data_IF_017616801989
#
_entry.id   IF_017616801989
#
_cell.length_a   1.000
_cell.length_b   1.000
_cell.length_c   1.000
_cell.angle_alpha   90.00
_cell.angle_beta   90.00
_cell.angle_gamma   90.00
#
_symmetry.space_group_name_H-M   'P 1'
#
loop_
_entity.id
_entity.type
_entity.pdbx_description
1 polymer ?
#
# COMPACT_ATOMS: atom_id res chain seq x y z
N UNK A 1 -1.53 -19.68 -8.73
CA UNK A 1 -0.94 -18.41 -9.35
C UNK A 1 -2.60 -18.02 -10.13
N UNK A 2 -2.54 -16.87 -9.46
CA UNK A 2 -4.59 -15.99 -10.06
C UNK A 2 -3.67 -14.74 -10.10
N UNK A 3 -4.62 -14.23 -11.16
CA UNK A 3 -4.64 -12.55 -11.65
C UNK A 3 -3.52 -11.57 -11.49
N UNK A 4 -2.08 -12.44 -11.51
CA UNK A 4 -0.81 -11.72 -11.63
C UNK A 4 -0.16 -12.24 -10.45
N UNK A 5 -0.23 -12.95 -9.22
CA UNK A 5 -0.20 -13.45 -7.85
C UNK A 5 -0.11 -14.78 -7.72
N UNK A 6 0.68 -15.13 -6.72
CA UNK A 6 1.37 -16.34 -6.76
C UNK A 6 1.17 -16.58 -5.12
N UNK A 7 0.31 -17.67 -5.08
CA UNK A 7 -0.14 -17.60 -3.85
C UNK A 7 0.11 -19.54 -3.68
N UNK A 8 0.22 -19.59 -1.86
CA UNK A 8 0.50 -20.82 -0.78
C UNK A 8 -0.87 -20.75 -1.04
N UNK A 9 -1.98 -21.99 -1.50
CA UNK A 9 -3.16 -22.12 -0.71
C UNK A 9 -3.64 -22.80 0.21
N UNK A 10 -2.08 -23.53 0.82
CA UNK A 10 -2.80 -24.32 1.83
C UNK A 10 -2.70 -23.51 3.19
N UNK A 11 -1.62 -22.05 3.00
CA UNK A 11 -1.68 -21.22 4.19
C UNK A 11 -2.24 -20.10 4.48
N UNK A 12 -2.68 -19.45 2.87
CA UNK A 12 -3.18 -18.57 2.13
C UNK A 12 -2.22 -17.39 2.46
N UNK A 13 -1.69 -17.74 1.85
CA UNK A 13 -0.12 -16.87 1.98
C UNK A 13 0.35 -16.35 0.12
N UNK A 14 1.39 -15.39 -0.15
CA UNK A 14 2.16 -15.01 -1.02
C UNK A 14 2.80 -16.44 -1.21
N UNK A 15 3.67 -16.97 -1.95
CA UNK A 15 4.52 -18.13 -2.43
C UNK A 15 5.43 -16.99 -2.89
N UNK A 16 6.53 -17.39 -2.24
CA UNK A 16 8.37 -16.75 -2.37
C UNK A 16 8.64 -15.50 -1.73
N UNK A 17 7.73 -15.72 -0.72
CA UNK A 17 8.57 -14.22 0.45
C UNK A 17 9.69 -14.60 1.10
N UNK A 18 10.57 -14.23 1.56
CA UNK A 18 11.54 -14.44 2.88
C UNK A 18 10.82 -15.26 4.17
N UNK A 19 11.63 -16.21 4.73
CA UNK A 19 10.74 -16.85 5.53
C UNK A 19 12.15 -17.03 6.60
N UNK A 20 12.01 -16.54 7.66
CA UNK A 20 12.88 -16.65 9.17
C UNK A 20 12.33 -18.03 9.81
N UNK A 21 13.73 -18.80 10.49
CA UNK A 21 13.55 -19.59 11.08
C UNK A 21 13.60 -19.38 12.51
N UNK A 22 13.58 -18.05 13.18
CA UNK A 22 13.50 -17.60 14.15
C UNK A 22 13.52 -16.33 14.10
N UNK A 23 13.73 -15.67 15.67
CA UNK A 23 14.08 -14.04 16.26
C UNK A 23 14.24 -13.56 17.09
N UNK A 24 14.89 -12.88 17.63
CA UNK A 24 15.43 -12.78 19.12
C UNK A 24 15.42 -10.80 18.86
N UNK A 25 15.24 -10.73 20.39
CA UNK A 25 15.42 -9.32 20.61
C UNK A 25 17.09 -8.91 21.04
N UNK A 26 17.58 -7.80 20.27
CA UNK A 26 19.12 -7.56 21.14
C UNK A 26 18.65 -6.14 22.37
N UNK A 27 19.43 -6.45 23.56
CA UNK A 27 19.31 -5.10 24.36
C UNK A 27 20.32 -3.99 23.40
N UNK A 28 20.29 -2.91 22.87
CA UNK A 28 21.31 -2.04 22.70
C UNK A 28 22.18 -1.73 23.33
N UNK A 29 22.20 -1.19 24.71
CA UNK A 29 23.03 -0.63 25.51
C UNK A 29 23.65 -1.88 26.24
N UNK A 30 23.02 -3.28 26.39
CA UNK A 30 24.19 -4.12 27.04
C UNK A 30 24.60 -5.29 25.93
N UNK A 31 23.65 -5.20 24.92
CA UNK A 31 24.55 -6.06 23.61
C UNK A 31 23.80 -7.59 23.82
N UNK A 32 23.20 -7.52 24.68
CA UNK A 32 22.30 -8.84 25.21
C UNK A 32 21.36 -9.27 24.24
N UNK A 33 21.73 -10.25 23.60
CA UNK A 33 20.58 -11.46 22.31
C UNK A 33 19.38 -12.11 23.73
N UNK A 34 18.48 -12.13 23.30
CA UNK A 34 17.59 -13.49 23.82
C UNK A 34 16.16 -14.17 22.89
N UNK A 35 16.67 -15.00 22.32
CA UNK A 35 15.62 -15.80 21.44
C UNK A 35 14.39 -15.31 22.11
N UNK A 36 13.06 -15.08 20.77
CA UNK A 36 12.13 -14.98 20.91
C UNK A 36 11.57 -16.93 21.30
N UNK A 37 11.18 -17.16 22.19
CA UNK A 37 10.25 -18.95 21.96
C UNK A 37 9.17 -18.71 22.23
N UNK A 38 8.53 -20.20 22.09
CA UNK A 38 7.29 -20.39 21.77
C UNK A 38 6.66 -20.14 20.40
N UNK A 39 7.48 -20.31 19.31
CA UNK A 39 7.32 -20.47 17.86
C UNK A 39 6.89 -22.16 17.21
N UNK A 40 6.02 -22.65 16.89
CA UNK A 40 5.92 -24.20 16.92
C UNK A 40 7.32 -24.38 15.90
N UNK A 41 7.75 -25.74 16.15
CA UNK A 41 8.61 -26.53 15.60
C UNK A 41 8.36 -25.89 13.69
N UNK A 42 9.60 -26.12 13.14
CA UNK A 42 9.33 -26.05 11.37
C UNK A 42 8.29 -25.13 10.97
N UNK A 43 7.56 -24.16 12.04
CA UNK A 43 6.66 -22.92 11.56
C UNK A 43 7.94 -21.80 11.19
N UNK A 44 7.96 -20.87 10.27
CA UNK A 44 8.92 -19.72 9.69
C UNK A 44 7.74 -18.61 10.29
N UNK A 45 8.75 -17.38 10.51
CA UNK A 45 8.60 -16.08 10.65
C UNK A 45 8.35 -15.34 8.99
N UNK A 46 7.11 -14.80 8.67
CA UNK A 46 7.06 -13.60 7.58
C UNK A 46 7.20 -12.61 7.98
N UNK A 47 6.56 -12.23 9.12
CA UNK A 47 6.90 -10.73 9.02
C UNK A 47 6.71 -10.38 10.59
N UNK A 48 7.48 -9.52 11.08
CA UNK A 48 7.27 -8.70 12.84
C UNK A 48 7.57 -7.40 12.21
N UNK A 49 6.38 -7.33 13.85
CA UNK A 49 6.44 -5.36 13.52
C UNK A 49 5.82 -5.04 15.25
N UNK A 50 6.62 -3.84 15.55
CA UNK A 50 6.74 -3.60 16.65
C UNK A 50 5.46 -2.61 16.98
N UNK A 51 4.90 -2.93 18.74
CA UNK A 51 3.95 -1.74 18.89
C UNK A 51 4.27 -0.35 18.98
N UNK A 52 2.86 0.42 18.46
CA UNK A 52 3.49 2.08 18.97
C UNK A 52 4.81 2.58 19.90
N UNK A 53 4.57 1.84 20.78
CA UNK A 53 5.23 2.29 22.10
C UNK A 53 6.67 1.53 22.36
N UNK A 54 6.66 0.28 21.43
CA UNK A 54 7.38 -0.69 21.58
C UNK A 54 7.15 -2.09 22.65
N UNK A 55 6.55 -1.70 22.96
CA UNK A 55 6.33 -2.84 24.43
C UNK A 55 5.55 -4.28 24.15
N UNK A 56 5.44 -4.65 22.56
CA UNK A 56 4.59 -5.51 22.13
C UNK A 56 5.29 -5.86 20.64
N UNK A 57 5.50 -6.97 20.47
CA UNK A 57 6.60 -7.95 19.10
C UNK A 57 5.49 -8.88 18.75
N UNK A 58 4.49 -8.15 17.40
CA UNK A 58 3.90 -9.00 16.65
C UNK A 58 4.75 -9.61 15.50
N UNK A 59 4.15 -11.05 15.40
CA UNK A 59 5.04 -11.72 14.39
C UNK A 59 3.78 -12.73 13.47
N UNK A 60 4.24 -12.70 12.47
CA UNK A 60 3.16 -13.74 11.41
C UNK A 60 3.79 -15.01 11.68
N UNK A 61 3.23 -15.90 12.05
CA UNK A 61 4.01 -17.04 12.03
C UNK A 61 3.61 -17.96 10.67
N UNK A 62 3.98 -18.70 9.81
CA UNK A 62 3.48 -19.20 8.94
C UNK A 62 3.67 -21.11 9.49
N UNK A 63 2.57 -21.48 9.57
CA UNK A 63 2.75 -22.72 10.26
C UNK A 63 1.99 -24.01 9.17
N UNK A 64 2.40 -25.39 9.21
CA UNK A 64 1.29 -26.06 8.19
C UNK A 64 0.33 -25.82 7.53
N UNK A 65 -0.78 -25.67 8.58
CA UNK A 65 -1.91 -25.19 7.74
C UNK A 65 -2.13 -23.94 7.62
N UNK A 66 -2.09 -22.85 7.92
CA UNK A 66 -1.80 -21.39 7.85
C UNK A 66 -0.88 -20.06 8.42
N UNK A 67 -1.47 -19.18 7.73
CA UNK A 67 -0.72 -17.84 8.86
C UNK A 67 -1.41 -17.91 10.00
N UNK A 68 -0.79 -17.54 10.85
CA UNK A 68 -0.93 -17.10 12.21
C UNK A 68 -0.34 -15.65 13.03
N UNK A 69 -1.60 -15.01 13.69
CA UNK A 69 -0.86 -13.74 14.29
C UNK A 69 -0.20 -14.24 15.72
N UNK A 70 1.14 -14.23 16.37
CA UNK A 70 1.14 -14.40 17.58
C UNK A 70 1.88 -13.02 17.82
N UNK A 71 2.59 -12.54 19.50
CA UNK A 71 2.82 -11.86 19.98
C UNK A 71 3.57 -12.38 21.45
N UNK A 72 4.39 -11.19 21.77
CA UNK A 72 4.72 -11.66 22.60
C UNK A 72 5.62 -10.05 23.41
N UNK A 73 5.94 -9.86 24.66
CA UNK A 73 6.43 -8.43 25.16
C UNK A 73 8.18 -8.83 24.82
N UNK A 74 9.18 -7.40 25.56
CA UNK A 74 10.41 -7.70 25.16
C UNK A 74 10.92 -8.51 26.41
N UNK A 75 10.52 -7.74 27.24
CA UNK A 75 10.13 -7.97 28.74
C UNK A 75 10.34 -9.98 29.05
N UNK A 76 9.02 -10.55 28.46
CA UNK A 76 9.05 -12.14 28.62
C UNK A 76 9.02 -12.23 26.71
N UNK A 77 9.91 -12.58 26.52
CA UNK A 77 9.72 -12.90 24.72
C UNK A 77 9.58 -14.21 24.49
N UNK A 78 8.48 -14.82 25.14
CA UNK A 78 7.79 -16.28 24.64
C UNK A 78 6.56 -15.63 23.87
N UNK A 79 6.25 -15.75 22.65
CA UNK A 79 5.43 -16.04 21.84
C UNK A 79 3.79 -16.33 21.45
N UNK A 80 2.98 -15.93 21.79
CA UNK A 80 1.83 -17.22 22.14
C UNK A 80 0.89 -16.45 20.93
N UNK A 81 0.02 -17.44 20.21
CA UNK A 81 -0.47 -16.98 19.37
C UNK A 81 -1.67 -16.05 19.98
N UNK A 82 -2.20 -14.75 18.82
CA UNK A 82 -3.37 -14.04 19.26
C UNK A 82 -4.61 -14.90 19.10
N UNK A 83 -4.86 -15.81 18.21
CA UNK A 83 -6.16 -16.04 17.21
C UNK A 83 -5.96 -17.36 17.10
N UNK A 84 -7.02 -17.99 16.78
CA UNK A 84 -7.29 -19.44 16.21
C UNK A 84 -7.46 -19.34 15.01
N UNK A 85 -7.78 -17.79 14.49
CA UNK A 85 -8.45 -17.30 12.87
C UNK A 85 -7.30 -17.64 11.93
N UNK A 86 -7.02 -17.59 11.11
CA UNK A 86 -6.14 -17.98 10.00
C UNK A 86 -5.98 -16.22 9.55
N UNK A 87 -5.05 -15.56 9.40
CA UNK A 87 -4.33 -14.69 8.63
C UNK A 87 -4.75 -14.80 7.05
N UNK A 88 -4.97 -13.71 6.52
CA UNK A 88 -5.34 -14.10 5.05
C UNK A 88 -4.14 -13.18 4.28
N UNK A 89 -2.90 -13.08 3.90
CA UNK A 89 -1.43 -13.02 3.71
C UNK A 89 -1.55 -13.46 1.76
N UNK A 90 -2.92 -13.59 1.51
CA UNK A 90 -2.54 -13.56 -0.19
C UNK A 90 -1.95 -12.47 -1.29
N UNK A 91 -2.29 -11.29 -0.32
CA UNK A 91 -1.78 -10.00 -0.91
C UNK A 91 -0.83 -9.44 -0.50
N UNK A 92 -0.30 -10.36 1.14
CA UNK A 92 0.81 -9.45 1.84
C UNK A 92 -0.07 -9.68 3.18
N UNK A 93 1.17 -9.70 4.41
CA UNK A 93 0.47 -10.23 5.41
C UNK A 93 0.83 -8.26 5.85
N UNK A 94 -0.61 -7.91 6.86
CA UNK A 94 -0.03 -6.22 7.52
C UNK A 94 -0.98 -6.14 8.57
N UNK A 95 -0.18 -5.16 9.72
CA UNK A 95 -0.58 -4.79 11.18
C UNK A 95 -0.99 -3.44 10.99
N UNK A 96 -1.94 -2.66 10.98
CA UNK A 96 -2.22 -1.42 11.14
C UNK A 96 -2.45 -1.09 12.95
N UNK A 97 -1.53 -0.53 13.88
CA UNK A 97 -1.28 -0.38 14.93
C UNK A 97 -2.14 0.79 15.28
N UNK A 98 -2.93 0.60 16.32
CA UNK A 98 -4.01 2.01 16.67
C UNK A 98 -3.45 2.16 17.97
N UNK A 99 -3.30 1.32 18.67
CA UNK A 99 -2.56 0.93 20.29
C UNK A 99 -1.63 0.14 20.43
N UNK A 100 -0.70 -0.28 21.79
CA UNK A 100 -0.26 -1.32 22.15
C UNK A 100 -1.19 -2.82 22.05
N UNK A 101 -2.36 -2.19 21.99
CA UNK A 101 -3.09 -3.42 22.70
C UNK A 101 -4.15 -3.53 21.54
N UNK A 102 -4.19 -3.08 20.63
CA UNK A 102 -5.22 -2.46 19.22
C UNK A 102 -4.51 -2.41 18.05
N UNK A 103 -4.69 -3.48 16.95
CA UNK A 103 -4.79 -3.29 15.46
C UNK A 103 -5.63 -3.70 15.04
N UNK A 104 -5.95 -3.28 13.58
CA UNK A 104 -6.40 -3.99 12.32
C UNK A 104 -5.65 -5.04 11.03
N UNK A 105 -6.02 -6.10 11.18
CA UNK A 105 -5.17 -6.86 10.02
C UNK A 105 -6.66 -7.78 8.95
N UNK A 106 -6.33 -8.49 7.96
CA UNK A 106 -6.83 -9.55 7.24
C UNK A 106 -7.05 -10.52 7.91
N UNK A 107 -8.01 -11.23 7.95
CA UNK A 107 -8.27 -12.49 7.85
C UNK A 107 -9.27 -13.49 7.12
N UNK A 108 -8.96 -14.48 7.24
CA UNK A 108 -9.99 -15.70 6.57
C UNK A 108 -11.09 -15.57 7.14
N UNK A 109 -11.96 -15.12 6.48
CA UNK A 109 -13.52 -15.66 6.62
C UNK A 109 -13.86 -16.99 7.27
N UNK A 110 -14.76 -16.36 8.35
CA UNK A 110 -15.01 -18.04 9.19
C UNK A 110 -15.64 -18.63 8.15
N UNK A 111 -16.82 -17.61 7.50
CA UNK A 111 -17.68 -19.00 6.87
C UNK A 111 -17.11 -19.29 5.62
N UNK A 112 -16.11 -19.40 4.90
CA UNK A 112 -15.66 -19.29 3.43
C UNK A 112 -16.29 -20.67 2.31
N UNK A 113 -16.15 -21.67 3.54
CA UNK A 113 -16.84 -22.64 2.91
C UNK A 113 -15.55 -23.75 2.45
N UNK A 114 -15.54 -24.45 1.67
CA UNK A 114 -14.89 -25.38 0.67
C UNK A 114 -14.19 -24.47 0.08
N UNK A 115 -12.96 -24.85 -1.43
CA UNK A 115 -12.54 -24.48 -2.06
C UNK A 115 -13.16 -25.03 -3.35
N UNK A 116 -13.57 -24.17 -4.43
CA UNK A 116 -14.35 -24.45 -5.45
C UNK A 116 -13.29 -25.81 -5.76
N UNK A 117 -14.15 -26.41 -6.67
CA UNK A 117 -14.03 -28.16 -7.60
C UNK A 117 -13.93 -27.75 -8.93
N UNK A 118 -12.72 -28.40 -9.34
CA UNK A 118 -12.47 -27.61 -10.65
C UNK A 118 -13.46 -28.74 -11.56
N UNK A 119 -14.06 -27.99 -12.70
CA UNK A 119 -14.87 -28.58 -13.47
C UNK A 119 -14.71 -29.99 -14.09
N UNK A 120 -15.57 -31.07 -14.37
CA UNK A 120 -15.26 -32.18 -14.67
C UNK A 120 -15.20 -32.11 -15.98
N UNK A 121 -16.15 -31.32 -16.11
CA UNK A 121 -16.51 -30.70 -17.99
C UNK A 121 -15.86 -29.15 -18.61
N UNK A 122 -15.03 -29.43 -19.49
CA UNK A 122 -14.28 -28.42 -19.88
C UNK A 122 -15.71 -27.43 -20.42
N UNK A 123 -15.47 -26.53 -19.60
CA UNK A 123 -16.06 -25.19 -20.42
C UNK A 123 -15.70 -24.83 -21.22
N UNK A 124 -16.80 -24.95 -22.12
CA UNK A 124 -15.81 -24.42 -23.94
C UNK A 124 -15.23 -23.43 -24.35
N UNK A 125 -14.43 -23.61 -25.46
CA UNK A 125 -13.59 -22.84 -25.89
C UNK A 125 -14.04 -20.82 -25.51
N UNK A 126 -12.77 -20.26 -24.93
CA UNK A 126 -13.11 -18.83 -24.65
C UNK A 126 -13.00 -18.28 -25.82
N UNK A 127 -14.07 -17.44 -26.08
CA UNK A 127 -13.78 -17.11 -27.84
C UNK A 127 -13.72 -15.19 -27.35
N UNK A 128 -12.51 -14.80 -27.87
CA UNK A 128 -12.03 -13.71 -26.97
C UNK A 128 -12.25 -12.97 -28.92
N UNK A 129 -13.44 -11.81 -28.94
CA UNK A 129 -13.28 -11.36 -29.85
C UNK A 129 -12.34 -10.11 -30.07
N UNK A 130 -11.48 -10.33 -31.36
CA UNK A 130 -10.86 -8.51 -31.74
C UNK A 130 -11.81 -7.71 -32.04
N UNK A 131 -11.66 -6.52 -32.10
CA UNK A 131 -12.77 -5.52 -32.25
C UNK A 131 -12.01 -4.53 -33.42
N UNK A 132 -10.72 -5.06 -33.76
CA UNK A 132 -9.92 -4.75 -34.66
C UNK A 132 -8.78 -3.61 -34.24
N UNK A 133 -8.73 -3.21 -33.22
CA UNK A 133 -8.07 -1.80 -32.68
C UNK A 133 -6.41 -3.10 -32.07
N UNK A 134 -5.72 -2.82 -32.85
CA UNK A 134 -4.29 -2.86 -32.75
C UNK A 134 -3.88 -2.04 -31.69
N UNK A 135 -4.07 -2.70 -30.35
CA UNK A 135 -3.32 -1.82 -29.30
C UNK A 135 -1.93 -2.51 -28.84
N UNK A 136 -0.91 -2.26 -28.65
CA UNK A 136 0.08 -2.48 -27.83
C UNK A 136 0.02 -2.75 -26.47
N UNK A 137 -0.45 -4.65 -26.01
CA UNK A 137 -0.21 -4.35 -25.23
C UNK A 137 0.80 -5.15 -24.38
N UNK A 138 0.94 -5.12 -22.91
CA UNK A 138 1.62 -5.09 -21.91
C UNK A 138 1.37 -6.80 -21.78
N UNK A 139 2.21 -7.43 -21.86
CA UNK A 139 2.10 -9.10 -21.84
C UNK A 139 2.38 -9.29 -20.02
N UNK A 140 1.51 -9.94 -19.42
CA UNK A 140 1.15 -10.33 -18.23
C UNK A 140 1.75 -11.96 -17.93
N UNK A 141 2.15 -12.18 -16.47
CA UNK A 141 2.03 -13.13 -16.69
C UNK A 141 1.24 -13.94 -15.33
N UNK A 142 0.79 -14.89 -15.19
CA UNK A 142 0.00 -15.83 -14.10
C UNK A 142 -1.42 -14.95 -13.93
N UNK A 143 -1.57 -14.56 -15.57
CA UNK A 143 -3.41 -13.74 -15.64
C UNK A 143 -4.96 -15.28 -15.36
N UNK A 144 -5.60 -14.55 -14.73
CA UNK A 144 -7.16 -15.18 -14.68
C UNK A 144 -7.51 -16.35 -16.21
N UNK A 145 -7.88 -17.48 -16.09
CA UNK A 145 -7.38 -17.51 -17.41
C UNK A 145 -9.63 -18.47 -17.59
N UNK A 146 -10.55 -18.64 -16.87
CA UNK A 146 -11.48 -19.14 -16.99
C UNK A 146 -12.51 -18.55 -15.69
N UNK A 147 -13.86 -18.77 -15.91
CA UNK A 147 -14.13 -18.94 -14.89
C UNK A 147 -14.36 -19.55 -13.45
N UNK A 148 -13.76 -20.85 -13.60
CA UNK A 148 -13.08 -21.38 -12.41
C UNK A 148 -11.92 -20.57 -11.80
N UNK A 149 -11.11 -20.02 -12.35
CA UNK A 149 -9.86 -19.58 -12.12
C UNK A 149 -10.19 -17.73 -11.01
N UNK A 150 -11.73 -17.32 -11.52
CA UNK A 150 -12.18 -16.14 -11.04
C UNK A 150 -13.01 -16.61 -9.74
N UNK A 151 -13.59 -17.98 -9.29
CA UNK A 151 -14.12 -18.62 -8.06
C UNK A 151 -13.09 -18.77 -7.50
N UNK A 152 -11.57 -19.01 -7.99
CA UNK A 152 -10.86 -19.66 -7.47
C UNK A 152 -9.98 -18.21 -6.39
N UNK A 153 -9.90 -17.16 -6.71
CA UNK A 153 -9.72 -15.51 -7.06
C UNK A 153 -10.26 -15.23 -5.94
N UNK A 154 -11.87 -15.21 -5.88
CA UNK A 154 -12.80 -14.99 -4.40
C UNK A 154 -12.30 -15.61 -3.49
N UNK A 155 -12.13 -17.25 -3.82
CA UNK A 155 -12.30 -18.10 -2.66
C UNK A 155 -10.63 -17.63 -2.13
N UNK A 156 -9.76 -16.99 -2.47
CA UNK A 156 -8.42 -17.05 -1.78
C UNK A 156 -7.83 -15.67 -1.52
N UNK A 157 -8.31 -14.69 -2.27
CA UNK A 157 -8.49 -13.55 -2.13
C UNK A 157 -9.25 -12.54 -0.88
N UNK A 158 -10.54 -13.13 -1.19
CA UNK A 158 -12.11 -12.08 -0.24
C UNK A 158 -10.99 -12.68 1.07
N UNK A 159 -11.25 -11.52 2.11
CA UNK A 159 -10.54 -11.36 3.34
C UNK A 159 -11.66 -11.03 4.51
N UNK A 160 -11.71 -11.16 5.63
CA UNK A 160 -12.37 -10.19 6.54
C UNK A 160 -10.77 -9.28 7.33
N UNK A 161 -11.64 -8.20 7.23
CA UNK A 161 -11.09 -7.10 8.24
C UNK A 161 -11.53 -7.24 9.08
N UNK A 162 -10.36 -7.14 10.39
CA UNK A 162 -10.39 -7.51 11.61
C UNK A 162 -9.58 -6.23 12.47
N UNK A 163 -10.46 -6.13 13.37
CA UNK A 163 -10.16 -4.92 15.06
C UNK A 163 -9.63 -6.63 16.06
N UNK A 164 -9.03 -6.25 16.17
CA UNK A 164 -8.50 -6.87 17.64
C UNK A 164 -7.97 -6.25 19.02
N UNK A 165 -8.64 -5.93 19.72
CA UNK A 165 -9.12 -5.27 20.64
C UNK A 165 -8.43 -6.21 22.06
N UNK A 166 -7.18 -5.78 22.98
CA UNK A 166 -7.24 -6.93 24.12
C UNK A 166 -6.85 -8.28 23.66
N UNK A 167 -6.92 -8.93 22.96
CA UNK A 167 -6.81 -10.34 22.05
C UNK A 167 -8.85 -10.75 21.44
N UNK A 168 -9.75 -9.54 21.91
CA UNK A 168 -10.80 -9.94 21.09
C UNK A 168 -11.00 -9.43 20.01
N UNK A 169 -11.44 -10.24 18.96
CA UNK A 169 -11.79 -10.01 17.20
C UNK A 169 -12.78 -9.60 17.38
N UNK A 170 -12.51 -8.00 16.87
CA UNK A 170 -14.13 -8.02 16.32
C UNK A 170 -13.92 -7.87 14.77
N UNK A 171 -15.44 -8.34 13.80
CA UNK A 171 -15.22 -7.58 12.39
C UNK A 171 -15.44 -6.54 11.96
N UNK A 172 -15.36 -5.75 11.05
CA UNK A 172 -15.08 -4.61 10.30
C UNK A 172 -15.56 -4.77 8.71
N UNK A 173 -16.91 -4.40 8.90
CA UNK A 173 -17.98 -4.24 7.23
C UNK A 173 -18.13 -5.83 7.21
N UNK A 174 -17.97 -6.03 5.59
CA UNK A 174 -18.59 -7.16 5.07
C UNK A 174 -16.63 -7.70 4.24
N UNK A 175 -16.65 -8.99 4.31
CA UNK A 175 -15.58 -9.99 3.66
C UNK A 175 -15.29 -9.17 2.22
N UNK A 176 -14.05 -9.20 1.97
CA UNK A 176 -13.80 -7.98 0.11
C UNK A 176 -12.89 -8.93 0.11
N UNK A 177 -12.40 -8.47 -0.96
CA UNK A 177 -11.00 -8.45 -1.44
C UNK A 177 -10.64 -6.88 -1.60
N UNK A 178 -9.67 -6.96 -0.91
CA UNK A 178 -8.37 -5.73 -0.80
C UNK A 178 -7.78 -5.82 -1.31
N UNK A 179 -7.53 -4.59 -2.13
CA UNK A 179 -6.32 -3.29 -2.88
C UNK A 179 -5.12 -3.62 -1.99
N UNK A 180 -3.99 -2.91 -2.55
CA UNK A 180 -2.91 -2.36 -2.40
C UNK A 180 -3.08 -1.18 -1.41
N UNK A 181 -4.38 -0.44 -1.39
CA UNK A 181 -4.72 0.60 -0.30
C UNK A 181 -5.20 0.13 0.84
N UNK A 182 -5.23 0.17 1.91
CA UNK A 182 -5.58 0.03 3.17
C UNK A 182 -4.98 0.30 4.15
N UNK A 183 -5.44 1.85 4.60
CA UNK A 183 -4.29 2.31 6.08
C UNK A 183 -5.32 3.24 6.73
N UNK A 184 -4.95 3.22 8.14
CA UNK A 184 -5.52 3.72 8.85
C UNK A 184 -4.96 6.21 8.69
N UNK A 185 -6.28 6.11 9.25
CA UNK A 185 -5.55 7.56 9.08
C UNK A 185 -4.50 8.47 10.46
N UNK A 186 -4.17 9.66 10.30
CA UNK A 186 -2.97 9.87 11.60
C UNK A 186 -3.91 9.32 12.59
N UNK A 187 -4.99 10.03 12.85
CA UNK A 187 -5.30 10.25 13.98
C UNK A 187 -6.36 8.88 14.25
N UNK A 188 -6.15 7.86 13.72
CA UNK A 188 -6.18 6.20 14.26
C UNK A 188 -7.74 6.12 13.70
N UNK A 189 -8.64 6.89 13.17
CA UNK A 189 -10.10 7.32 13.60
C UNK A 189 -10.90 6.97 12.32
N UNK A 190 -10.45 6.73 10.89
CA UNK A 190 -11.06 6.13 9.89
C UNK A 190 -9.78 5.47 9.62
N UNK A 191 -10.01 4.69 8.28
CA UNK A 191 -9.94 3.67 7.19
C UNK A 191 -9.72 4.07 6.00
N UNK A 192 -8.33 4.05 4.86
CA UNK A 192 -9.01 4.37 3.61
C UNK A 192 -8.86 3.05 3.32
N UNK A 193 -9.43 2.13 2.12
CA UNK A 193 -9.36 1.02 2.12
C UNK A 193 -9.65 1.16 0.44
N UNK A 194 -8.75 0.25 -0.03
CA UNK A 194 -9.48 -0.14 -1.72
C UNK A 194 -10.06 -1.65 -1.72
N UNK A 195 -11.27 -2.08 -2.30
CA UNK A 195 -11.85 -3.16 -2.67
C UNK A 195 -11.72 -3.36 -3.93
N UNK A 196 -11.48 -4.49 -4.61
CA UNK A 196 -11.42 -5.28 -5.66
C UNK A 196 -12.69 -5.45 -6.12
N UNK A 197 -13.39 -5.00 -7.32
CA UNK A 197 -14.69 -6.18 -7.48
C UNK A 197 -15.05 -6.35 -9.12
N UNK A 198 -16.02 -6.80 -9.36
CA UNK A 198 -15.94 -7.54 -10.69
C UNK A 198 -16.78 -5.98 -11.26
N UNK A 199 -16.64 -6.15 -13.04
CA UNK A 199 -16.00 -7.85 -13.94
C UNK A 199 -14.52 -7.68 -13.83
N UNK A 200 -13.84 -9.05 -13.01
CA UNK A 200 -12.49 -9.39 -13.47
C UNK A 200 -12.31 -9.07 -14.99
N UNK A 201 -10.66 -9.06 -15.43
CA UNK A 201 -10.14 -9.22 -16.50
C UNK A 201 -9.46 -10.37 -16.69
N UNK A 202 -9.04 -10.96 -17.46
CA UNK A 202 -8.22 -11.74 -18.29
C UNK A 202 -7.35 -11.49 -19.05
N UNK A 203 -6.99 -10.25 -19.06
CA UNK A 203 -6.11 -9.41 -19.91
C UNK A 203 -4.71 -8.76 -18.73
N UNK A 204 -5.28 -8.43 -17.64
CA UNK A 204 -4.50 -7.78 -16.78
C UNK A 204 -4.78 -8.12 -15.36
N UNK A 205 -3.41 -8.02 -14.57
CA UNK A 205 -3.45 -8.65 -12.90
C UNK A 205 -4.35 -7.38 -12.49
N UNK A 206 -4.57 -7.98 -11.07
CA UNK A 206 -5.24 -7.71 -10.08
C UNK A 206 -5.43 -5.82 -9.53
N UNK A 207 -4.06 -5.98 -9.79
CA UNK A 207 -3.75 -4.43 -9.07
C UNK A 207 -4.56 -3.21 -10.34
N UNK A 208 -4.99 -3.79 -11.43
CA UNK A 208 -5.46 -3.15 -12.43
C UNK A 208 -7.31 -3.46 -13.02
N UNK A 209 -7.55 -4.35 -12.17
CA UNK A 209 -8.67 -4.71 -11.76
C UNK A 209 -9.65 -3.59 -11.27
N UNK A 210 -11.16 -3.52 -11.72
CA UNK A 210 -11.75 -2.92 -11.10
C UNK A 210 -11.97 -2.25 -9.63
N UNK A 211 -11.68 -1.23 -8.98
CA UNK A 211 -11.54 -0.73 -7.78
C UNK A 211 -11.90 0.52 -6.74
N UNK A 212 -12.76 -0.05 -6.02
CA UNK A 212 -13.35 0.96 -5.25
C UNK A 212 -12.32 1.62 -4.33
N UNK A 213 -12.38 3.16 -3.72
CA UNK A 213 -11.78 3.92 -2.81
C UNK A 213 -12.46 4.14 -2.00
N UNK A 214 -12.85 3.74 -0.65
CA UNK A 214 -13.69 4.03 0.29
C UNK A 214 -12.29 4.83 1.20
N UNK A 215 -13.17 6.02 2.50
CA UNK A 215 -12.64 5.90 3.83
C UNK A 215 -14.04 5.61 4.51
N UNK A 216 -13.79 4.62 5.51
CA UNK A 216 -14.80 4.04 6.08
C UNK A 216 -14.16 4.48 7.55
N UNK A 217 -15.64 4.04 8.58
CA UNK A 217 -14.76 4.03 9.93
C UNK A 217 -14.64 2.64 10.66
N UNK A 218 -14.57 2.35 11.93
CA UNK A 218 -13.81 1.28 12.34
C UNK A 218 -14.66 0.25 12.84
N UNK A 219 -16.03 1.12 12.24
CA UNK A 219 -17.54 -0.42 12.04
C UNK A 219 -17.35 -0.86 10.92
N UNK A 220 -17.15 -0.44 9.88
CA UNK A 220 -17.14 -0.70 8.42
C UNK A 220 -18.06 -0.11 7.80
N UNK A 221 -18.50 1.34 8.43
CA UNK A 221 -19.83 1.77 7.45
C UNK A 221 -18.63 2.79 6.38
N UNK A 222 -19.12 2.61 5.20
CA UNK A 222 -19.05 3.63 4.44
C UNK A 222 -18.96 5.38 4.67
N UNK A 223 -17.96 6.15 5.08
CA UNK A 223 -18.27 7.37 5.03
C UNK A 223 -18.08 8.25 4.07
N UNK A 224 -17.13 7.93 3.35
CA UNK A 224 -17.01 8.33 1.77
C UNK A 224 -16.25 7.82 0.70
N UNK A 225 -17.11 7.90 -0.45
CA UNK A 225 -16.75 6.90 -1.54
C UNK A 225 -15.22 8.41 -2.03
N UNK A 226 -14.51 7.87 -2.09
CA UNK A 226 -13.55 9.01 -3.45
C UNK A 226 -13.41 8.79 -4.95
N UNK A 227 -13.50 7.23 -4.95
CA UNK A 227 -13.69 6.94 -6.84
C UNK A 227 -14.00 5.59 -7.32
N UNK A 228 -14.83 5.05 -7.97
CA UNK A 228 -14.83 3.52 -8.33
C UNK A 228 -14.16 3.35 -9.89
N UNK A 229 -12.79 3.15 -9.57
CA UNK A 229 -12.11 3.05 -10.70
C UNK A 229 -13.03 1.76 -11.57
N UNK A 230 -12.73 1.64 -12.70
CA UNK A 230 -13.05 0.40 -13.33
C UNK A 230 -11.64 -0.10 -13.86
N UNK A 231 -11.73 -1.25 -14.99
CA UNK A 231 -10.11 -2.08 -15.16
C UNK A 231 -9.62 -0.82 -16.17
N UNK A 232 -8.41 -0.94 -15.38
CA UNK A 232 -6.84 -0.18 -16.25
C UNK A 232 -6.18 -0.97 -16.64
N UNK A 233 -6.77 -0.28 -18.46
CA UNK A 233 -5.18 -0.50 -19.55
C UNK A 233 -4.47 0.65 -19.34
N UNK A 234 -3.05 0.08 -18.54
CA UNK A 234 -2.62 1.53 -19.26
C UNK A 234 -1.34 1.35 -20.33
N UNK A 235 -1.78 2.50 -21.37
CA UNK A 235 -1.19 2.19 -22.80
C UNK A 235 0.60 2.49 -22.43
N UNK A 236 0.97 1.44 -23.44
CA UNK A 236 2.33 1.80 -23.59
C UNK A 236 3.10 2.87 -23.69
N UNK A 237 4.05 3.43 -23.55
CA UNK A 237 4.78 4.26 -23.34
C UNK A 237 5.37 5.01 -21.95
N UNK A 238 6.58 6.19 -22.25
CA UNK A 238 7.45 6.39 -21.52
C UNK A 238 6.25 7.49 -20.68
N UNK A 239 5.92 7.39 -19.27
CA UNK A 239 5.08 8.82 -18.41
C UNK A 239 3.78 8.22 -18.57
N UNK A 240 3.09 7.02 -19.04
CA UNK A 240 1.80 6.67 -19.40
C UNK A 240 1.61 6.17 -17.51
N UNK A 241 0.20 6.18 -17.17
CA UNK A 241 -0.55 6.64 -16.02
C UNK A 241 -1.79 5.66 -16.59
N UNK A 242 -2.62 5.38 -14.83
CA UNK A 242 -4.19 5.45 -15.30
C UNK A 242 -4.65 6.40 -15.81
N UNK A 243 -5.94 6.71 -15.90
CA UNK A 243 -6.68 7.98 -16.56
C UNK A 243 -7.20 8.41 -15.49
N UNK A 244 -7.58 6.98 -14.37
CA UNK A 244 -8.59 7.65 -13.32
C UNK A 244 -8.17 8.31 -12.48
N UNK A 245 -8.31 8.52 -10.92
CA UNK A 245 -8.05 8.84 -9.83
C UNK A 245 -6.97 7.94 -9.41
N UNK A 246 -5.91 7.98 -8.54
CA UNK A 246 -4.89 6.81 -8.27
C UNK A 246 -3.93 7.52 -7.09
N UNK A 247 -3.66 6.73 -6.76
CA UNK A 247 -2.44 7.08 -5.62
C UNK A 247 -2.63 7.90 -4.06
N UNK A 248 -3.77 7.20 -3.54
CA UNK A 248 -4.55 7.80 -2.59
C UNK A 248 -3.82 7.59 -1.31
N UNK A 249 -3.94 8.64 -0.36
CA UNK A 249 -3.43 7.96 0.51
C UNK A 249 -3.70 9.51 1.97
N UNK A 250 -3.03 9.20 3.01
CA UNK A 250 -3.13 10.24 4.14
C UNK A 250 -2.48 11.27 4.20
N UNK A 251 -2.85 12.55 4.33
CA UNK A 251 -2.07 13.74 4.43
C UNK A 251 -1.37 13.14 5.93
N UNK A 252 0.20 12.74 6.18
CA UNK A 252 0.31 13.01 7.45
C UNK A 252 1.10 13.56 8.26
N UNK A 253 0.80 15.11 8.40
CA UNK A 253 0.38 15.93 9.04
C UNK A 253 -0.81 16.71 9.39
N UNK A 254 -1.78 16.28 9.12
CA UNK A 254 -3.23 15.78 9.43
C UNK A 254 -3.60 14.73 9.68
N UNK A 255 -5.22 15.08 10.62
CA UNK A 255 -6.07 13.90 11.55
C UNK A 255 -6.42 13.16 10.16
N UNK A 256 -7.13 13.19 9.79
CA UNK A 256 -7.97 13.15 8.94
C UNK A 256 -8.20 13.38 7.07
N UNK A 257 -7.19 13.73 6.30
CA UNK A 257 -7.04 14.27 4.81
C UNK A 257 -7.04 13.16 4.12
N UNK A 258 -7.41 13.02 2.90
CA UNK A 258 -6.52 12.33 2.18
C UNK A 258 -6.22 13.04 0.94
N UNK A 259 -5.33 12.56 0.30
CA UNK A 259 -5.15 13.09 -0.91
C UNK A 259 -5.02 12.56 -2.22
N UNK A 260 -4.84 12.51 -3.43
CA UNK A 260 -5.06 11.41 -4.68
C UNK A 260 -4.49 12.51 -6.04
N UNK A 261 -3.99 11.61 -6.39
CA UNK A 261 -3.25 12.18 -8.10
C UNK A 261 -4.38 11.92 -8.90
N UNK A 262 -4.72 12.90 -9.94
CA UNK A 262 -5.62 12.87 -11.46
C UNK A 262 -4.69 13.02 -12.51
N UNK A 263 -4.75 12.80 -13.19
CA UNK A 263 -4.13 12.81 -15.07
C UNK A 263 -4.55 13.74 -15.59
N UNK A 264 -4.36 14.90 -16.29
CA UNK A 264 -4.67 15.72 -17.23
C UNK A 264 -5.14 15.80 -18.54
N UNK A 265 -3.89 14.65 -18.85
CA UNK A 265 -3.61 13.50 -20.09
C UNK A 265 -4.09 12.70 -20.80
N UNK A 266 -5.01 12.14 -19.41
CA UNK A 266 -5.69 10.85 -19.89
C UNK A 266 -4.84 9.77 -19.84
N UNK A 267 -4.00 9.93 -18.70
CA UNK A 267 -2.93 9.05 -18.86
C UNK A 267 -1.76 8.97 -20.08
N UNK A 268 -2.02 9.06 -21.56
CA UNK A 268 -0.93 9.54 -22.23
C UNK A 268 -0.63 10.68 -22.96
N UNK A 269 0.84 11.12 -22.40
CA UNK A 269 1.19 12.48 -22.95
C UNK A 269 1.62 12.58 -24.02
N UNK A 270 1.45 11.63 -24.70
CA UNK A 270 1.87 11.53 -26.68
C UNK A 270 0.77 11.23 -27.07
N UNK A 271 -0.41 11.23 -26.67
CA UNK A 271 -1.65 11.73 -27.59
C UNK A 271 -2.53 13.18 -26.88
N UNK A 272 -2.21 13.30 -25.73
CA UNK A 272 -2.27 14.56 -24.98
C UNK A 272 -1.69 15.16 -23.77
N UNK A 273 -1.58 16.41 -24.94
CA UNK A 273 -0.57 17.44 -24.66
C UNK A 273 -1.52 18.00 -23.66
N UNK A 274 -0.75 18.33 -21.95
CA UNK A 274 -0.69 19.34 -21.39
C UNK A 274 0.19 20.20 -20.83
N UNK A 275 -0.02 21.35 -20.29
CA UNK A 275 0.46 22.13 -19.44
C UNK A 275 1.39 21.44 -18.13
N UNK A 276 0.31 20.86 -17.22
CA UNK A 276 0.47 19.41 -16.29
C UNK A 276 0.02 18.33 -16.79
N UNK A 277 0.64 17.39 -16.25
CA UNK A 277 0.44 15.83 -16.54
C UNK A 277 -0.66 15.43 -15.37
N UNK A 278 -0.24 15.86 -14.33
CA UNK A 278 -0.78 15.55 -13.07
C UNK A 278 -1.75 16.47 -12.13
N UNK A 279 -2.54 16.93 -11.50
CA UNK A 279 -3.09 17.45 -10.74
C UNK A 279 -3.38 16.46 -9.17
N UNK A 280 -3.08 17.27 -8.43
CA UNK A 280 -2.98 16.74 -6.53
C UNK A 280 -4.10 17.03 -5.92
N UNK A 281 -5.49 16.57 -5.23
CA UNK A 281 -6.06 16.73 -4.72
C UNK A 281 -6.20 16.24 -3.78
N UNK A 282 -6.78 17.28 -2.55
CA UNK A 282 -7.03 16.34 -1.39
C UNK A 282 -8.85 16.71 -0.84
N UNK A 283 -9.04 16.11 0.38
CA UNK A 283 -10.41 16.14 0.76
C UNK A 283 -9.86 15.81 2.44
N UNK A 284 -10.18 17.38 3.41
CA UNK A 284 -10.78 16.51 4.79
C UNK A 284 -12.09 16.23 5.52
N UNK A 285 -12.21 15.26 6.37
CA UNK A 285 -12.49 14.89 7.39
C UNK A 285 -13.85 16.12 8.00
N UNK A 286 -14.61 16.33 7.82
CA UNK A 286 -16.24 14.86 7.54
C UNK A 286 -16.42 15.08 6.19
N UNK A 287 -15.29 15.23 5.11
CA UNK A 287 -15.77 15.17 3.42
C UNK A 287 -17.02 15.63 3.06
N UNK A 288 -17.20 16.75 3.43
CA UNK A 288 -18.45 17.10 2.97
C UNK A 288 -18.55 18.87 2.07
N UNK A 289 -16.98 19.29 1.88
CA UNK A 289 -16.76 20.26 1.13
C UNK A 289 -16.22 19.29 -0.21
N UNK A 290 -16.30 20.70 -0.94
CA UNK A 290 -15.62 19.66 -2.63
C UNK A 290 -13.49 19.62 -2.06
N UNK A 291 -13.47 18.84 -3.38
CA UNK A 291 -12.20 18.44 -3.45
C UNK A 291 -11.22 19.72 -3.24
N UNK A 292 -10.20 19.94 -2.83
CA UNK A 292 -9.54 21.40 -3.03
C UNK A 292 -8.22 20.48 -3.83
N UNK A 293 -7.67 21.71 -4.92
CA UNK A 293 -6.44 21.23 -5.48
C UNK A 293 -5.28 21.61 -4.55
N UNK A 294 -4.09 20.87 -4.36
CA UNK A 294 -3.04 20.68 -3.46
C UNK A 294 -1.30 21.61 -3.94
N UNK A 295 -1.68 20.43 -5.23
CA UNK A 295 -0.38 20.76 -6.09
C UNK A 295 -0.58 20.78 -7.84
N UNK A 296 0.40 21.16 -8.79
CA UNK A 296 -0.22 20.89 -10.04
C UNK A 296 1.58 20.22 -10.42
N UNK A 297 1.74 19.09 -11.31
CA UNK A 297 3.17 18.81 -11.71
C UNK A 297 3.27 18.72 -13.24
N UNK A 298 4.62 19.18 -13.77
CA UNK A 298 4.60 18.91 -15.08
C UNK A 298 4.82 17.58 -15.92
N UNK A 299 5.05 17.03 -15.04
CA UNK A 299 5.72 15.62 -14.95
C UNK A 299 4.83 14.59 -13.75
N UNK A 300 5.15 13.40 -14.12
CA UNK A 300 3.75 12.12 -13.07
C UNK A 300 4.19 12.42 -12.05
N UNK A 301 3.35 12.75 -11.06
CA UNK A 301 3.54 12.67 -9.55
C UNK A 301 4.76 11.62 -9.11
N UNK A 302 4.72 11.91 -8.27
CA UNK A 302 5.63 10.50 -7.33
C UNK A 302 4.84 10.48 -6.02
N UNK A 303 5.73 11.79 -5.35
CA UNK A 303 5.15 11.79 -3.80
C UNK A 303 5.25 13.29 -3.41
N UNK A 304 4.43 13.19 -2.30
CA UNK A 304 4.61 14.31 -1.17
C UNK A 304 5.25 13.77 -0.05
N UNK A 305 6.38 14.40 0.07
CA UNK A 305 6.65 14.38 1.63
C UNK A 305 5.98 15.50 2.42
N UNK A 306 5.38 15.56 3.31
CA UNK A 306 4.21 16.69 4.22
C UNK A 306 5.11 16.73 5.34
N UNK A 307 5.28 18.23 5.53
CA UNK A 307 5.76 18.65 7.05
C UNK A 307 4.50 19.73 7.75
N UNK A 308 3.58 20.45 6.83
CA UNK A 308 2.16 21.09 7.63
C UNK A 308 2.35 21.82 6.60
N UNK A 309 1.04 22.97 6.59
CA UNK A 309 -0.08 23.39 5.99
C UNK A 309 0.90 24.85 4.95
N UNK A 310 2.51 25.12 5.75
CA UNK A 310 3.05 26.06 5.58
C UNK A 310 4.54 25.58 4.28
N UNK A 311 4.64 24.04 4.18
CA UNK A 311 6.13 23.62 4.16
C UNK A 311 5.74 21.75 3.43
N UNK A 312 5.97 21.87 2.33
CA UNK A 312 5.99 20.33 2.16
C UNK A 312 6.82 20.21 0.96
N UNK A 313 7.46 19.00 0.54
CA UNK A 313 8.06 18.64 -0.53
C UNK A 313 7.28 17.60 -1.72
N UNK A 314 6.58 18.80 -3.32
CA UNK A 314 6.67 17.59 -4.21
C UNK A 314 7.66 16.87 -4.91
N UNK A 315 7.51 15.71 -5.14
CA UNK A 315 8.54 15.46 -5.91
C UNK A 315 7.69 14.62 -7.21
N UNK A 316 7.67 14.77 -8.70
CA UNK A 316 7.47 14.36 -9.96
C UNK A 316 8.70 13.41 -10.41
N UNK A 317 8.32 12.82 -11.72
CA UNK A 317 9.00 11.90 -12.50
C UNK A 317 9.15 11.90 -13.68
N UNK A 318 9.95 12.17 -14.56
CA UNK A 318 10.00 11.65 -15.72
C UNK A 318 10.54 10.38 -16.39
N UNK A 319 10.12 9.12 -16.94
CA UNK A 319 11.14 7.82 -16.87
C UNK A 319 11.13 8.47 -18.44
N UNK A 320 10.70 9.43 -19.55
CA UNK A 320 11.30 9.49 -20.90
C UNK A 320 13.17 10.24 -20.31
N UNK A 321 12.46 11.42 -19.87
CA UNK A 321 14.09 11.99 -19.48
C UNK A 321 14.84 11.37 -18.20
N UNK A 322 14.60 10.79 -17.62
CA UNK A 322 15.24 9.50 -16.35
C UNK A 322 15.29 10.85 -15.51
N UNK A 323 14.56 11.71 -15.18
CA UNK A 323 14.80 12.75 -14.07
C UNK A 323 13.60 12.66 -12.71
N UNK A 324 14.41 12.74 -11.74
CA UNK A 324 13.54 13.32 -10.31
C UNK A 324 13.49 14.84 -10.35
N UNK A 325 12.24 15.50 -10.05
CA UNK A 325 12.43 16.92 -9.74
C UNK A 325 12.09 16.81 -8.40
N UNK A 326 12.31 17.40 -7.34
CA UNK A 326 11.45 17.98 -5.83
C UNK A 326 11.63 19.52 -5.81
N UNK A 327 10.53 19.57 -5.34
CA UNK A 327 10.43 21.08 -5.23
C UNK A 327 9.69 21.36 -3.98
N UNK A 328 9.90 22.44 -3.08
CA UNK A 328 9.59 23.33 -2.20
C UNK A 328 8.03 23.81 -2.34
N UNK A 329 7.09 23.85 -1.44
CA UNK A 329 6.11 24.51 -1.96
C UNK A 329 5.08 24.73 -0.89
N UNK A 330 4.15 25.18 -0.67
CA UNK A 330 2.59 25.36 0.48
C UNK A 330 1.77 24.85 -0.28
N UNK A 331 1.13 23.96 0.35
CA UNK A 331 0.01 22.92 0.21
C UNK A 331 -0.80 24.37 -0.15
N UNK A 332 -1.98 23.88 -1.37
CA UNK A 332 -3.07 24.57 -1.56
C UNK A 332 -3.24 26.09 -1.57
N UNK A 333 -1.71 26.49 -2.05
CA UNK A 333 -1.19 27.79 -2.24
C UNK A 333 -1.24 28.07 -3.67
N UNK A 334 -2.02 29.32 -4.41
CA UNK A 334 -1.50 30.14 -5.40
C UNK A 334 -0.39 30.16 -6.11
N UNK A 335 0.92 30.29 -4.92
CA UNK A 335 2.50 30.36 -4.78
C UNK A 335 2.79 28.74 -6.11
N UNK A 336 3.47 29.59 -7.18
CA UNK A 336 4.75 28.45 -7.63
C UNK A 336 5.62 27.53 -6.82
N UNK A 337 5.42 26.27 -6.92
CA UNK A 337 6.36 25.35 -5.95
C UNK A 337 7.53 25.47 -6.69
N UNK A 338 8.74 26.00 -5.76
CA UNK A 338 10.06 26.22 -6.13
C UNK A 338 10.80 25.28 -6.59
N UNK A 339 12.02 25.11 -7.57
CA UNK A 339 12.50 24.00 -7.46
C UNK A 339 13.72 23.43 -6.96
N UNK A 340 14.03 22.71 -6.30
CA UNK A 340 14.85 22.20 -5.00
C UNK A 340 16.26 21.64 -5.84
N UNK A 341 15.63 20.28 -6.31
CA UNK A 341 16.23 19.28 -7.34
C UNK A 341 16.09 19.07 -8.28
N UNK A 342 16.60 18.45 -9.48
CA UNK A 342 16.74 18.22 -10.61
C UNK A 342 17.91 17.20 -11.23
N UNK A 343 17.67 16.05 -10.45
CA UNK A 343 18.50 14.53 -10.11
C UNK A 343 17.95 13.50 -11.78
N UNK A 344 19.06 13.36 -12.38
CA UNK A 344 19.21 12.10 -13.02
C UNK A 344 19.10 10.37 -12.05
N UNK A 345 17.84 9.88 -12.38
CA UNK A 345 17.98 8.78 -11.80
C UNK A 345 18.92 7.56 -11.68
N UNK A 346 20.08 8.03 -12.68
CA UNK A 346 20.92 7.12 -13.38
C UNK A 346 22.48 7.53 -12.44
N UNK A 347 22.36 8.96 -11.85
CA UNK A 347 23.39 9.70 -11.22
C UNK A 347 23.67 9.79 -9.81
N UNK A 348 24.58 8.49 -9.55
CA UNK A 348 24.33 8.31 -7.80
C UNK A 348 25.51 9.35 -7.45
N UNK A 349 25.77 10.34 -8.12
CA UNK A 349 27.50 11.07 -7.84
C UNK A 349 26.62 12.65 -6.83
N UNK A 350 25.53 12.98 -7.74
CA UNK A 350 25.04 14.15 -7.50
C UNK A 350 23.64 14.14 -6.80
N UNK A 351 23.45 12.81 -6.58
CA UNK A 351 22.08 12.52 -5.49
C UNK A 351 22.41 13.52 -4.29
N UNK A 352 21.19 14.46 -3.99
CA UNK A 352 21.24 14.77 -2.85
C UNK A 352 21.15 14.02 -1.78
N UNK A 353 20.87 12.68 -1.95
CA UNK A 353 20.24 12.09 -0.51
C UNK A 353 18.61 12.21 -0.59
N UNK A 354 18.17 11.83 0.72
CA UNK A 354 16.63 11.64 1.57
C UNK A 354 16.50 12.72 2.23
N UNK A 355 15.78 13.44 2.23
CA UNK A 355 15.40 14.12 3.42
C UNK A 355 15.25 13.43 5.15
N UNK A 356 15.81 13.98 6.05
CA UNK A 356 15.57 13.65 7.35
C UNK A 356 14.04 13.62 7.54
N UNK A 357 13.35 12.62 8.32
CA UNK A 357 12.43 12.58 8.41
C UNK A 357 12.04 12.62 10.12
N UNK A 358 11.43 13.12 10.99
CA UNK A 358 10.79 12.96 12.45
C UNK A 358 9.16 12.35 12.60
N UNK A 359 8.96 11.57 13.67
CA UNK A 359 7.54 11.41 13.67
C UNK A 359 7.11 12.78 14.45
N UNK A 360 5.79 12.68 13.55
CA UNK A 360 4.94 13.78 14.62
C UNK A 360 3.90 13.75 15.76
N UNK A 361 2.81 14.39 16.74
CA UNK A 361 2.19 13.93 17.39
C UNK A 361 1.28 12.76 16.90
N UNK A 362 1.06 12.40 15.91
CA UNK A 362 0.27 11.26 14.93
C UNK A 362 1.32 10.41 15.18
N UNK A 363 2.62 10.22 15.52
CA UNK A 363 3.41 9.11 14.93
C UNK A 363 3.68 8.92 13.59
N UNK A 364 3.19 9.90 12.54
CA UNK A 364 3.37 9.66 11.62
C UNK A 364 4.74 10.50 10.83
N UNK A 365 5.65 10.02 10.00
CA UNK A 365 7.05 10.40 9.45
C UNK A 365 6.72 11.90 8.56
N UNK A 366 7.08 12.99 9.03
CA UNK A 366 7.14 14.25 8.46
C UNK A 366 8.26 15.13 8.08
N UNK A 367 8.87 15.50 7.08
CA UNK A 367 10.21 16.50 6.52
C UNK A 367 10.55 16.74 7.96
N UNK A 368 11.74 16.40 8.32
CA UNK A 368 12.74 17.88 9.70
C UNK A 368 12.62 19.16 8.85
N UNK A 369 12.74 19.56 9.22
CA UNK A 369 13.05 21.30 8.51
C UNK A 369 13.47 22.53 10.24
N UNK A 370 14.13 23.30 10.07
CA UNK A 370 14.03 24.41 11.01
C UNK A 370 12.66 25.11 10.67
N UNK A 371 12.81 26.20 12.01
CA UNK A 371 11.34 26.81 12.40
C UNK A 371 10.94 27.89 11.40
N UNK A 372 12.05 28.23 10.29
CA UNK A 372 11.57 29.08 9.20
C UNK A 372 11.74 28.58 7.70
N UNK A 373 11.24 27.42 7.76
CA UNK A 373 11.77 26.16 6.80
C UNK A 373 12.21 27.15 5.66
N UNK A 374 13.27 26.75 6.11
CA UNK A 374 14.93 27.56 5.06
C UNK A 374 15.61 26.73 4.99
N UNK A 375 15.96 25.03 5.85
CA UNK A 375 17.18 24.39 6.16
C UNK A 375 16.39 22.94 6.02
N UNK A 376 16.84 21.86 5.40
CA UNK A 376 16.54 20.60 5.63
C UNK A 376 18.13 19.92 5.39
N UNK A 377 18.09 19.01 6.41
CA UNK A 377 18.79 17.98 6.67
C UNK A 377 18.24 16.68 5.77
N UNK A 378 19.77 16.92 4.83
CA UNK A 378 19.65 15.84 3.88
C UNK A 378 20.75 14.12 4.03
N UNK A 379 20.59 13.33 4.10
CA UNK A 379 20.90 12.01 4.05
C UNK A 379 21.36 11.52 3.16
N UNK A 380 22.70 11.88 2.30
CA UNK A 380 23.12 11.37 1.20
C UNK A 380 24.47 9.90 1.42
N UNK A 381 24.57 8.98 0.40
CA UNK A 381 25.66 7.91 0.42
C UNK A 381 26.88 8.28 0.38
N UNK A 382 27.11 9.72 -0.03
CA UNK A 382 28.46 10.85 -0.31
C UNK A 382 29.20 9.54 -1.55
N UNK A 383 28.26 8.83 -2.51
CA UNK A 383 29.13 8.84 -3.55
C UNK A 383 30.37 9.50 -4.19
N UNK A 384 30.99 9.09 -4.99
CA UNK A 384 32.83 10.16 -4.89
C UNK A 384 32.96 9.48 -6.41
N UNK A 385 33.65 10.49 -6.95
CA UNK A 385 34.21 9.71 -8.43
C UNK A 385 35.76 9.22 -8.22
N UNK A 386 35.68 9.35 -6.86
CA UNK A 386 37.64 8.73 -6.21
C UNK A 386 37.37 7.08 -5.90
N UNK A 387 35.73 6.49 -5.46
CA UNK A 387 35.70 5.55 -4.96
C UNK A 387 35.05 5.96 -3.82
N UNK A 388 34.09 5.18 -3.12
CA UNK A 388 33.77 5.09 -1.57
C UNK A 388 34.22 4.18 -0.60
#
# INVERSE_FOLDING_TARGET
>A
KLAGMRISPETFNTSRQAEYTGASLMNIATQEEIKIEGIPDNAVITEASFSPSSNKVALFVEEANGVYLYNCTPEQPVAQKVSTRKINATSGAEILWISDNEFITLMVPENRGKAPEKPTVPSGPIIQESTGKVMPARTYQDLLKNPYDEQLFDYYFTSQLVRIKEGIVYEIGKPAIYGSTLSLSPDKSLLLIATVHRPYSYQVPVYNFPQKFEVIDLQGNSIYTLADNPTVNIPMGYDTTSPYPRQFGWRSDQPATVYWAEAQDKGDPKQNKTDFMDIIYQISYPFNSEKQEVAKTEKRFRNILWNDDAFALLIETSRETRKNRTFTFKPCSSESPVLLFNVSTDDNYNNPGNPLTIKNAYGKYIVYTNKAHNELLMLAQGASPKGD
#
